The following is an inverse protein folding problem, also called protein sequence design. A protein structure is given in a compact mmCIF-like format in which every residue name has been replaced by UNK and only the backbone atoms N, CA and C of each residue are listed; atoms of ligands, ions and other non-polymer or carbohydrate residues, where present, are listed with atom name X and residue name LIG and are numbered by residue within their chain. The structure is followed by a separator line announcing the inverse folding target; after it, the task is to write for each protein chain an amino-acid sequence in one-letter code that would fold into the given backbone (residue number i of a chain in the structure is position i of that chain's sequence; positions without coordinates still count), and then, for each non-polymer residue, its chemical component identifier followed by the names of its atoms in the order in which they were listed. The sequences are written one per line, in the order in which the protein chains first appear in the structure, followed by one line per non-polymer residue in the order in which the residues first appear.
data_IF_387461269511
#
_entry.id   IF_387461269511
#
_cell.length_a   1.000
_cell.length_b   1.000
_cell.length_c   1.000
_cell.angle_alpha   90.00
_cell.angle_beta   90.00
_cell.angle_gamma   90.00
#
_symmetry.space_group_name_H-M   'P 1'
#
loop_
_entity.id
_entity.type
_entity.pdbx_description
1 polymer ?
#
# COMPACT_ATOMS: atom_id res chain seq x y z
N UNK A 1 21.57 -20.09 71.63
CA UNK A 1 23.04 -20.53 70.96
C UNK A 1 22.61 -22.01 70.10
N UNK A 2 23.05 -22.24 68.52
CA UNK A 2 22.34 -23.04 67.92
C UNK A 2 20.73 -23.08 67.54
N UNK A 3 20.55 -22.93 66.25
CA UNK A 3 21.18 -22.83 65.25
C UNK A 3 20.04 -23.52 63.87
N UNK A 4 19.91 -21.83 62.75
CA UNK A 4 19.26 -22.03 61.21
C UNK A 4 19.24 -23.92 61.00
N UNK A 5 17.19 -23.24 60.19
CA UNK A 5 17.59 -23.35 58.48
C UNK A 5 16.34 -23.20 58.10
N UNK A 6 16.16 -22.28 57.15
CA UNK A 6 14.63 -22.61 56.59
C UNK A 6 15.09 -23.42 55.25
N UNK A 7 14.05 -24.47 54.93
CA UNK A 7 14.31 -24.77 53.88
C UNK A 7 12.50 -25.18 53.43
N UNK A 8 12.04 -24.43 52.37
CA UNK A 8 10.60 -24.03 51.57
C UNK A 8 10.70 -25.24 51.18
N UNK A 9 9.83 -26.46 51.28
CA UNK A 9 9.12 -27.69 50.44
C UNK A 9 8.12 -27.11 49.85
N UNK A 10 8.26 -26.69 48.13
CA UNK A 10 6.98 -27.04 47.46
C UNK A 10 6.53 -28.29 47.30
N UNK A 11 5.47 -28.96 47.86
CA UNK A 11 4.87 -30.17 47.17
C UNK A 11 4.57 -29.76 45.87
N UNK A 12 4.57 -30.36 44.67
CA UNK A 12 4.81 -30.66 43.61
C UNK A 12 3.36 -32.02 43.59
N UNK A 13 2.08 -31.31 42.97
CA UNK A 13 1.04 -32.16 42.97
C UNK A 13 1.09 -32.54 41.13
N UNK A 14 1.69 -33.74 40.93
CA UNK A 14 1.51 -33.81 39.20
C UNK A 14 0.08 -34.22 38.97
N UNK A 15 -0.73 -33.21 37.98
CA UNK A 15 -1.74 -33.60 37.19
C UNK A 15 -1.58 -34.07 36.42
N UNK A 16 -1.36 -35.65 35.69
CA UNK A 16 -1.48 -36.33 34.66
C UNK A 16 -2.95 -35.85 34.01
N UNK A 17 -2.84 -35.22 32.86
CA UNK A 17 -4.09 -35.68 31.73
C UNK A 17 -3.65 -35.86 30.54
N UNK A 18 -3.74 -37.44 30.18
CA UNK A 18 -4.07 -38.08 29.38
C UNK A 18 -4.52 -37.30 27.99
N UNK A 19 -4.10 -37.33 26.92
CA UNK A 19 -4.61 -37.05 25.72
C UNK A 19 -5.88 -37.53 24.81
N UNK A 20 -6.96 -36.99 24.96
CA UNK A 20 -7.68 -37.84 23.71
C UNK A 20 -7.66 -37.03 22.46
N UNK A 21 -7.07 -37.38 21.16
CA UNK A 21 -7.38 -37.20 19.86
C UNK A 21 -8.18 -36.50 19.39
N UNK A 22 -8.89 -35.42 19.29
CA UNK A 22 -9.99 -34.78 18.37
C UNK A 22 -9.10 -34.45 16.76
N UNK A 23 -8.73 -35.22 15.99
CA UNK A 23 -8.85 -35.45 14.35
C UNK A 23 -10.08 -35.27 14.18
N UNK A 24 -10.59 -34.51 13.31
CA UNK A 24 -11.49 -34.04 12.23
C UNK A 24 -13.02 -33.43 12.73
N UNK A 25 -13.06 -32.27 13.14
CA UNK A 25 -13.84 -31.39 12.53
C UNK A 25 -13.85 -30.63 12.11
N UNK A 26 -13.81 -30.40 10.69
CA UNK A 26 -13.61 -29.12 9.48
C UNK A 26 -15.31 -29.10 9.60
N UNK A 27 -15.38 -27.67 10.96
CA UNK A 27 -16.21 -26.89 10.68
C UNK A 27 -15.83 -26.05 9.80
N UNK A 28 -16.55 -25.92 8.31
CA UNK A 28 -16.40 -25.48 7.34
C UNK A 28 -17.08 -24.04 8.03
N UNK A 29 -15.91 -23.11 7.85
CA UNK A 29 -16.36 -22.12 8.51
C UNK A 29 -16.84 -21.30 6.74
N UNK A 30 -18.72 -21.24 6.89
CA UNK A 30 -19.23 -20.59 6.07
C UNK A 30 -18.66 -19.58 5.66
N UNK A 31 -17.96 -19.27 4.57
CA UNK A 31 -17.46 -17.58 4.47
C UNK A 31 -18.35 -16.79 4.62
N UNK A 32 -18.93 -15.74 5.67
CA UNK A 32 -19.90 -14.47 5.23
C UNK A 32 -20.23 -14.43 3.83
N UNK A 33 -21.15 -14.52 3.41
CA UNK A 33 -21.28 -13.66 2.22
C UNK A 33 -20.64 -12.80 1.84
N UNK A 34 -19.90 -12.60 0.81
CA UNK A 34 -19.17 -10.69 0.47
C UNK A 34 -20.54 -10.14 0.15
N UNK A 35 -20.73 -9.34 1.41
CA UNK A 35 -21.61 -8.16 0.87
C UNK A 35 -20.87 -7.37 -0.77
N UNK A 36 -22.13 -7.27 -1.29
CA UNK A 36 -21.84 -6.63 -2.69
C UNK A 36 -21.03 -5.34 -2.36
N UNK A 37 -19.73 -4.89 -2.32
CA UNK A 37 -18.87 -4.12 -2.35
C UNK A 37 -19.71 -2.88 -3.73
N UNK A 38 -20.77 -2.33 -3.45
CA UNK A 38 -20.31 -0.53 -4.19
C UNK A 38 -19.13 -0.21 -4.02
N UNK A 39 -17.89 -1.33 -4.75
CA UNK A 39 -16.58 -0.50 -4.67
C UNK A 39 -16.57 0.65 -3.89
N UNK A 40 -15.76 0.74 -3.00
CA UNK A 40 -16.29 2.34 -2.29
C UNK A 40 -14.84 3.07 -3.07
N UNK A 41 -15.15 4.09 -3.77
CA UNK A 41 -14.57 4.85 -4.93
C UNK A 41 -14.22 6.12 -3.99
N UNK A 42 -13.02 6.57 -3.57
CA UNK A 42 -13.25 8.20 -3.58
C UNK A 42 -12.00 8.40 -5.07
N UNK A 43 -12.61 10.10 -5.30
CA UNK A 43 -11.75 11.03 -6.00
C UNK A 43 -11.32 12.25 -5.10
N UNK A 44 -11.30 11.99 -4.32
CA UNK A 44 -11.01 13.04 -2.90
C UNK A 44 -9.73 12.01 -1.95
N UNK A 45 -8.14 12.77 -2.15
CA UNK A 45 -7.68 12.21 -1.12
C UNK A 45 -7.94 12.55 0.20
N UNK A 46 -8.49 13.64 0.65
CA UNK A 46 -8.98 13.71 1.87
C UNK A 46 -10.09 13.13 2.54
N UNK A 47 -10.99 12.74 1.55
CA UNK A 47 -11.80 12.04 2.14
C UNK A 47 -11.49 10.67 2.19
N UNK A 48 -10.53 10.19 1.15
CA UNK A 48 -10.45 8.82 1.36
C UNK A 48 -9.06 8.36 2.33
N UNK A 49 -8.57 9.22 2.95
CA UNK A 49 -7.40 9.62 4.30
C UNK A 49 -8.57 9.23 5.37
N UNK A 50 -9.31 9.85 5.20
CA UNK A 50 -10.72 9.74 6.62
C UNK A 50 -10.94 9.15 6.62
N UNK A 51 -11.45 8.05 5.60
CA UNK A 51 -12.82 7.01 5.66
C UNK A 51 -12.04 5.68 5.59
N UNK A 52 -11.11 5.70 4.87
CA UNK A 52 -10.11 4.31 4.91
C UNK A 52 -8.77 4.90 5.13
N UNK A 53 -8.29 3.94 6.76
CA UNK A 53 -6.67 4.29 6.93
C UNK A 53 -5.54 3.87 6.02
N UNK A 54 -6.12 2.17 5.00
CA UNK A 54 -5.16 1.87 4.07
C UNK A 54 -4.99 2.63 3.18
N UNK A 55 -5.08 3.93 2.82
CA UNK A 55 -4.85 4.79 2.22
C UNK A 55 -4.08 5.43 1.65
N UNK A 56 -3.34 5.51 3.26
CA UNK A 56 -2.54 6.23 3.98
C UNK A 56 -1.47 5.17 3.54
N UNK A 57 -1.78 4.01 4.17
CA UNK A 57 -0.62 3.25 4.12
C UNK A 57 -0.23 2.48 2.83
N UNK A 58 -0.90 2.97 1.92
CA UNK A 58 -0.21 2.11 0.66
C UNK A 58 0.86 3.53 -0.10
N UNK A 59 1.47 2.63 -1.12
CA UNK A 59 2.58 4.20 -1.86
C UNK A 59 3.90 3.12 -2.05
N UNK A 60 4.27 4.06 -2.23
CA UNK A 60 6.06 3.51 -2.26
C UNK A 60 6.64 3.95 -0.67
N UNK A 61 7.81 2.56 -0.63
CA UNK A 61 8.82 3.18 0.35
C UNK A 61 10.11 2.45 -0.44
N UNK A 62 10.96 3.36 0.43
CA UNK A 62 12.21 4.02 -0.50
C UNK A 62 12.95 4.83 -0.34
N UNK A 63 14.11 4.89 -1.35
CA UNK A 63 15.18 6.24 -1.53
C UNK A 63 14.61 6.56 -2.43
N UNK A 64 15.00 7.84 -2.63
CA UNK A 64 13.74 8.70 -4.12
C UNK A 64 15.39 8.83 -4.68
N UNK A 65 16.29 7.77 -4.58
CA UNK A 65 17.42 8.08 -5.86
C UNK A 65 17.72 6.62 -6.73
N UNK A 66 18.81 6.64 -7.61
CA UNK A 66 19.15 5.12 -8.20
C UNK A 66 20.02 4.56 -7.02
N UNK A 67 20.63 3.22 -7.01
CA UNK A 67 21.50 2.29 -6.67
C UNK A 67 21.33 1.86 -4.94
N UNK A 68 20.08 2.06 -4.88
CA UNK A 68 19.54 1.55 -3.88
C UNK A 68 19.63 -0.13 -3.80
N UNK A 69 19.76 -0.97 -3.08
CA UNK A 69 19.85 -2.52 -2.80
C UNK A 69 17.92 -3.02 -3.01
N UNK A 70 17.30 -2.51 -2.72
CA UNK A 70 15.89 -2.63 -2.49
C UNK A 70 14.38 -1.59 -2.35
N UNK A 71 13.70 -1.50 -2.90
CA UNK A 71 12.41 -0.60 -2.53
C UNK A 71 10.88 -1.41 -2.69
N UNK A 72 10.33 -0.76 -2.21
CA UNK A 72 8.86 -1.81 -1.67
C UNK A 72 7.65 -0.77 -2.35
N UNK A 73 6.70 -1.38 -3.25
CA UNK A 73 5.43 -0.90 -3.28
C UNK A 73 4.66 -1.28 -2.75
N UNK A 74 3.78 -1.02 -1.99
CA UNK A 74 2.65 -1.08 -1.36
C UNK A 74 1.15 -1.05 -1.80
N UNK A 75 0.41 -1.79 -2.23
CA UNK A 75 -0.84 -1.88 -2.97
C UNK A 75 -1.93 -2.43 -1.73
N UNK A 76 -3.02 -1.63 -1.30
CA UNK A 76 -4.20 -1.92 -0.46
C UNK A 76 -5.21 -2.23 -1.59
N UNK A 77 -5.64 -3.66 -1.49
CA UNK A 77 -6.58 -4.52 -1.70
C UNK A 77 -8.25 -3.97 -0.85
N UNK A 78 -8.19 -3.41 -0.03
CA UNK A 78 -9.33 -3.21 0.50
C UNK A 78 -9.56 -4.07 2.02
N UNK A 79 -10.11 -3.56 2.98
CA UNK A 79 -10.50 -4.24 4.21
C UNK A 79 -9.50 -4.63 5.07
N UNK A 80 -8.36 -3.87 5.03
CA UNK A 80 -7.27 -3.85 5.77
C UNK A 80 -6.18 -4.82 4.86
N UNK A 81 -6.39 -5.33 3.82
CA UNK A 81 -5.07 -6.60 3.16
C UNK A 81 -5.21 -5.71 2.35
N UNK A 82 -3.33 -6.01 1.42
CA UNK A 82 -2.67 -5.77 1.04
C UNK A 82 -1.61 -6.10 0.22
N UNK A 83 -1.01 -6.34 -0.88
CA UNK A 83 0.24 -6.28 -1.35
C UNK A 83 1.58 -5.46 -1.14
N UNK A 84 2.81 -6.40 -1.02
CA UNK A 84 3.54 -5.78 -1.16
C UNK A 84 4.87 -6.05 -1.94
N UNK A 85 5.46 -5.66 -3.09
CA UNK A 85 6.61 -6.09 -4.05
C UNK A 85 7.99 -5.44 -3.46
N UNK A 86 8.36 -6.48 -3.01
CA UNK A 86 9.83 -5.89 -2.69
C UNK A 86 10.58 -6.05 -3.80
N UNK A 87 11.41 -5.05 -4.69
CA UNK A 87 11.85 -5.01 -5.25
C UNK A 87 13.51 -4.75 -5.34
N UNK A 88 14.06 -5.39 -6.42
CA UNK A 88 15.58 -5.22 -6.28
C UNK A 88 16.13 -4.34 -7.03
N UNK A 89 17.26 -3.42 -6.33
CA UNK A 89 17.72 -3.10 -7.20
C UNK A 89 17.39 -1.20 -6.73
N UNK A 90 15.84 -0.90 -6.10
CA UNK A 90 14.92 0.09 -5.88
C UNK A 90 14.00 0.21 -6.25
N UNK A 91 13.52 1.44 -6.11
CA UNK A 91 11.73 1.72 -6.92
C UNK A 91 12.17 2.14 -8.53
N UNK A 92 10.54 1.43 -9.08
CA UNK A 92 11.03 1.61 -10.91
C UNK A 92 11.43 2.94 -11.52
N UNK A 93 12.22 3.05 -12.33
CA UNK A 93 12.79 4.54 -12.43
C UNK A 93 13.69 4.81 -11.65
N UNK A 94 14.29 4.28 -10.76
CA UNK A 94 15.66 4.75 -9.90
C UNK A 94 16.16 3.24 -9.61
N UNK A 95 15.96 2.11 -10.75
CA UNK A 95 16.85 1.02 -10.16
C UNK A 95 16.35 -0.31 -10.28
N UNK A 96 15.29 -0.62 -10.27
CA UNK A 96 14.43 -2.09 -10.81
C UNK A 96 14.56 -1.92 -11.95
N UNK A 97 14.33 -3.01 -12.60
CA UNK A 97 13.77 -3.54 -13.68
C UNK A 97 13.23 -4.54 -13.92
N UNK A 98 12.06 -4.74 -15.26
CA UNK A 98 11.37 -6.30 -15.29
C UNK A 98 12.67 -7.90 -14.99
N UNK A 99 13.98 -7.51 -15.37
CA UNK A 99 14.64 -8.43 -15.02
C UNK A 99 15.07 -8.39 -13.88
N UNK A 100 15.15 -8.12 -13.10
CA UNK A 100 15.55 -7.84 -11.51
C UNK A 100 14.41 -8.55 -10.69
N UNK A 101 14.99 -9.27 -9.65
CA UNK A 101 14.01 -9.49 -8.80
C UNK A 101 12.51 -8.59 -7.87
N UNK A 102 11.33 -9.21 -7.99
CA UNK A 102 10.10 -8.95 -7.65
C UNK A 102 10.07 -10.05 -7.30
N UNK A 103 9.62 -9.41 -5.09
CA UNK A 103 9.09 -10.35 -4.34
C UNK A 103 7.81 -10.43 -3.91
N UNK A 104 6.73 -10.90 -4.01
CA UNK A 104 4.93 -10.47 -3.96
C UNK A 104 5.02 -10.89 -2.31
N UNK A 105 5.03 -10.11 -1.44
CA UNK A 105 4.20 -10.57 -0.28
C UNK A 105 3.13 -10.20 0.43
N UNK A 106 1.81 -10.67 0.76
CA UNK A 106 0.86 -10.48 1.17
C UNK A 106 0.57 -9.86 2.67
N UNK A 107 -0.46 -9.07 3.01
CA UNK A 107 -0.54 -8.40 4.00
C UNK A 107 -1.80 -7.87 4.71
N UNK A 108 -2.16 -7.90 5.99
CA UNK A 108 -2.51 -7.68 6.62
C UNK A 108 -3.01 -6.72 7.71
N UNK A 109 -3.99 -5.87 7.66
CA UNK A 109 -3.51 -4.83 8.49
C UNK A 109 -4.17 -5.36 10.31
N UNK A 110 -3.03 -4.64 11.51
CA UNK A 110 -4.26 -5.20 12.58
C UNK A 110 -3.81 -4.25 13.17
N UNK A 111 -4.89 -3.06 13.50
CA UNK A 111 -5.05 -1.61 13.92
C UNK A 111 -3.93 -1.32 13.14
N UNK A 112 -2.76 -0.05 13.64
CA UNK A 112 -2.04 0.62 12.99
C UNK A 112 -0.69 0.15 12.51
N UNK A 113 -0.87 -1.29 12.65
CA UNK A 113 0.67 -2.06 11.76
C UNK A 113 -0.08 -3.15 10.76
N UNK A 114 0.59 -3.50 9.82
CA UNK A 114 0.55 -3.98 8.47
C UNK A 114 1.84 -4.97 8.98
N UNK A 115 1.43 -6.31 8.82
CA UNK A 115 2.61 -7.75 8.46
C UNK A 115 2.28 -8.06 7.47
N UNK A 116 3.34 -8.68 6.91
CA UNK A 116 3.44 -9.43 5.42
C UNK A 116 4.35 -10.29 5.65
N UNK A 117 3.94 -11.03 4.74
CA UNK A 117 4.62 -13.04 4.14
C UNK A 117 4.93 -13.06 2.94
N UNK A 118 5.84 -13.51 2.58
CA UNK A 118 6.23 -14.14 1.34
C UNK A 118 5.26 -16.09 1.43
N UNK A 119 4.32 -16.35 0.55
CA UNK A 119 4.24 -17.87 0.69
C UNK A 119 4.66 -18.82 1.22
N UNK A 120 6.27 -18.81 0.71
CA UNK A 120 7.47 -19.73 1.42
C UNK A 120 7.89 -19.25 2.84
N UNK A 121 7.60 -18.00 3.42
CA UNK A 121 7.76 -17.17 4.72
C UNK A 121 8.75 -17.14 4.55
N UNK A 122 10.44 -17.17 3.77
CA UNK A 122 11.63 -16.87 3.22
C UNK A 122 11.74 -15.30 3.57
N UNK A 123 10.23 -14.27 3.42
CA UNK A 123 10.07 -12.71 3.36
C UNK A 123 8.87 -12.78 4.13
N UNK A 124 9.52 -12.02 5.26
CA UNK A 124 8.69 -10.88 5.76
C UNK A 124 8.80 -9.33 6.30
N UNK A 125 7.73 -8.40 6.21
CA UNK A 125 7.87 -6.90 6.54
C UNK A 125 6.95 -6.54 7.39
N UNK A 126 7.02 -5.64 8.32
CA UNK A 126 5.84 -4.95 8.80
C UNK A 126 6.16 -3.10 8.42
N UNK A 127 5.17 -2.86 8.17
CA UNK A 127 4.66 -1.51 8.17
C UNK A 127 4.20 -1.00 9.69
N UNK A 128 4.77 0.28 10.21
CA UNK A 128 4.20 0.67 11.71
C UNK A 128 4.91 2.52 11.35
N UNK A 129 4.09 3.28 11.65
CA UNK A 129 4.31 5.03 11.67
C UNK A 129 5.24 5.02 10.13
N UNK A 130 4.50 5.04 9.34
CA UNK A 130 4.79 5.23 7.70
C UNK A 130 6.49 4.52 7.76
N UNK A 131 6.72 3.36 8.20
CA UNK A 131 8.25 2.66 8.05
C UNK A 131 7.87 1.51 7.59
N UNK A 132 8.43 1.03 6.78
CA UNK A 132 8.60 -0.31 6.31
C UNK A 132 10.20 -0.71 7.01
N UNK A 133 9.94 -2.12 7.81
CA UNK A 133 11.00 -3.02 7.94
C UNK A 133 10.80 -4.13 7.70
N UNK A 134 11.46 -4.89 6.67
CA UNK A 134 11.80 -6.18 5.64
C UNK A 134 12.79 -6.68 6.17
N UNK A 135 12.44 -8.15 6.36
CA UNK A 135 13.13 -9.15 6.63
C UNK A 135 13.54 -10.25 5.50
N UNK A 136 14.21 -10.89 5.64
CA UNK A 136 14.68 -12.29 4.77
C UNK A 136 15.58 -13.52 5.42
N UNK A 137 15.31 -14.67 5.63
CA UNK A 137 15.62 -15.46 6.21
C UNK A 137 16.51 -14.49 8.06
N UNK A 138 15.01 -14.30 8.46
CA UNK A 138 15.10 -13.81 9.74
C UNK A 138 15.89 -12.36 10.00
N UNK A 139 16.83 -11.89 8.72
CA UNK A 139 17.79 -10.71 9.21
C UNK A 139 16.96 -9.69 8.51
N UNK A 140 16.74 -8.49 9.20
CA UNK A 140 16.63 -7.40 8.63
C UNK A 140 17.72 -6.67 7.42
N UNK A 141 17.17 -6.61 6.09
CA UNK A 141 17.60 -6.37 4.79
C UNK A 141 17.24 -5.31 4.82
N UNK A 142 16.38 -4.30 5.02
CA UNK A 142 15.68 -3.03 4.44
C UNK A 142 15.22 -3.06 5.74
N UNK A 143 14.81 -1.22 5.96
CA UNK A 143 14.28 -0.10 6.31
C UNK A 143 14.04 1.53 5.98
N UNK A 144 12.60 1.58 5.41
CA UNK A 144 12.31 3.00 4.76
C UNK A 144 11.13 3.44 4.92
N UNK A 145 11.13 4.70 5.13
CA UNK A 145 10.39 5.45 5.25
C UNK A 145 9.35 5.66 3.51
N UNK A 146 8.08 5.83 4.08
CA UNK A 146 7.18 5.97 2.56
C UNK A 146 7.59 7.31 2.09
N UNK A 147 7.79 7.42 0.48
CA UNK A 147 8.10 8.51 -0.48
C UNK A 147 7.29 8.93 -1.26
N UNK A 148 6.86 9.77 -1.13
CA UNK A 148 6.01 10.64 -2.07
C UNK A 148 6.51 11.52 -3.12
N UNK A 149 6.71 10.47 -4.08
CA UNK A 149 7.40 11.49 -5.78
C UNK A 149 6.51 12.37 -6.04
N UNK A 150 6.67 13.39 -6.56
CA UNK A 150 6.40 14.09 -7.21
C UNK A 150 6.89 14.53 -8.96
N UNK A 151 5.82 14.70 -9.26
CA UNK A 151 6.40 15.06 -11.20
C UNK A 151 6.86 16.61 -11.19
N UNK A 152 8.67 17.10 -11.50
CA UNK A 152 9.32 18.22 -11.71
C UNK A 152 8.29 19.26 -12.69
N UNK A 153 7.29 19.02 -13.41
CA UNK A 153 6.23 19.75 -14.15
C UNK A 153 4.89 19.97 -13.35
N UNK A 154 4.42 18.73 -12.40
CA UNK A 154 3.49 19.38 -11.84
C UNK A 154 3.19 20.69 -11.09
N UNK A 155 2.01 21.42 -11.78
CA UNK A 155 1.93 22.52 -11.70
C UNK A 155 1.91 23.51 -12.41
N UNK A 156 2.59 22.88 -13.47
CA UNK A 156 3.41 23.66 -14.19
C UNK A 156 2.72 24.30 -14.99
N UNK A 157 3.11 25.79 -15.28
CA UNK A 157 1.87 27.02 -16.20
C UNK A 157 1.90 26.32 -17.62
N UNK A 158 1.00 27.17 -18.45
CA UNK A 158 1.33 27.09 -20.11
C UNK A 158 1.84 27.77 -20.24
N UNK A 159 2.75 27.24 -20.92
CA UNK A 159 3.91 27.85 -21.77
C UNK A 159 3.37 29.30 -22.87
N UNK A 160 4.18 29.99 -23.52
CA UNK A 160 3.80 31.10 -24.08
C UNK A 160 3.23 30.75 -25.58
N UNK A 161 1.92 30.65 -25.96
CA UNK A 161 1.01 30.54 -27.20
C UNK A 161 0.27 28.65 -26.94
N UNK A 162 0.62 28.42 -25.20
CA UNK A 162 -0.07 27.25 -25.16
C UNK A 162 -1.67 27.88 -25.27
N UNK A 163 -2.63 26.55 -25.70
CA UNK A 163 -4.17 26.87 -25.78
C UNK A 163 -4.55 25.92 -24.05
N UNK A 164 -4.92 26.72 -23.23
CA UNK A 164 -5.47 26.42 -22.02
C UNK A 164 -6.33 25.04 -22.10
N UNK A 165 -6.65 24.13 -22.13
CA UNK A 165 -7.88 23.05 -22.36
C UNK A 165 -8.99 22.72 -21.04
N UNK A 166 -8.20 22.94 -19.78
CA UNK A 166 -8.23 23.03 -18.73
C UNK A 166 -7.66 23.01 -17.66
N UNK A 167 -7.96 24.03 -16.99
CA UNK A 167 -7.65 24.78 -15.29
C UNK A 167 -8.18 25.09 -14.28
N UNK A 168 -9.29 23.95 -14.52
CA UNK A 168 -10.73 23.99 -13.14
C UNK A 168 -11.26 25.16 -12.87
N UNK A 169 -11.33 25.70 -14.06
CA UNK A 169 -12.67 26.96 -14.39
C UNK A 169 -13.42 26.83 -15.44
N UNK A 170 -13.33 26.47 -16.07
CA UNK A 170 -14.37 25.73 -17.07
C UNK A 170 -14.02 24.30 -17.97
N UNK A 171 -15.28 24.21 -18.47
CA UNK A 171 -14.74 22.66 -19.71
C UNK A 171 -15.18 23.13 -20.93
N UNK A 172 -14.79 24.39 -21.35
CA UNK A 172 -15.67 24.99 -22.82
C UNK A 172 -15.04 24.31 -24.09
N UNK A 173 -13.72 23.91 -23.50
CA UNK A 173 -12.39 23.47 -24.50
C UNK A 173 -12.96 22.15 -25.08
N UNK A 174 -13.57 21.30 -24.07
CA UNK A 174 -13.98 19.44 -24.66
C UNK A 174 -16.19 19.51 -24.50
N UNK A 175 -16.16 18.47 -25.61
CA UNK A 175 -17.23 18.12 -25.10
C UNK A 175 -17.72 16.68 -24.54
N UNK A 176 -18.61 16.81 -24.19
CA UNK A 176 -19.45 16.14 -22.88
C UNK A 176 -18.51 16.42 -21.79
N UNK A 177 -17.67 18.03 -21.69
CA UNK A 177 -16.89 17.75 -20.66
C UNK A 177 -17.73 18.33 -19.05
N UNK A 178 -17.59 17.23 -18.06
CA UNK A 178 -18.26 17.51 -17.01
C UNK A 178 -16.99 17.63 -15.76
N UNK A 179 -17.13 19.05 -14.94
CA UNK A 179 -15.98 19.91 -13.86
C UNK A 179 -16.81 19.42 -12.63
N UNK A 180 -15.69 18.49 -11.34
CA UNK A 180 -16.54 18.26 -10.31
C UNK A 180 -14.94 18.45 -9.60
N UNK A 181 -15.26 19.32 -8.54
CA UNK A 181 -14.31 19.68 -7.42
C UNK A 181 -13.13 20.14 -8.29
N UNK A 182 -13.05 20.80 -9.36
CA UNK A 182 -12.52 21.49 -9.86
C UNK A 182 -11.46 20.37 -10.82
N UNK A 183 -11.54 19.29 -11.40
CA UNK A 183 -11.49 18.28 -11.84
C UNK A 183 -12.05 17.94 -13.39
N UNK A 184 -11.62 17.88 -13.91
CA UNK A 184 -12.34 16.82 -15.33
C UNK A 184 -12.76 15.91 -14.87
N UNK A 185 -14.15 15.57 -14.72
CA UNK A 185 -14.24 14.04 -13.65
C UNK A 185 -15.17 12.91 -15.03
N UNK A 186 -15.10 13.09 -16.59
CA UNK A 186 -15.67 11.74 -16.83
C UNK A 186 -14.28 11.35 -17.90
N UNK A 187 -14.80 10.12 -17.99
CA UNK A 187 -13.79 9.42 -19.52
C UNK A 187 -14.08 9.58 -20.43
N UNK A 188 -14.77 10.07 -20.79
CA UNK A 188 -15.35 9.94 -22.56
C UNK A 188 -15.77 11.50 -22.87
N UNK A 189 -14.39 11.96 -22.43
CA UNK A 189 -14.41 13.61 -22.81
C UNK A 189 -13.30 13.79 -24.10
N UNK A 190 -13.39 14.75 -24.92
CA UNK A 190 -12.64 14.86 -26.10
C UNK A 190 -12.44 16.73 -25.97
N UNK A 191 -11.28 16.94 -26.61
CA UNK A 191 -11.64 18.31 -27.12
C UNK A 191 -12.48 18.57 -28.27
N UNK A 192 -12.51 20.01 -28.50
CA UNK A 192 -13.68 20.18 -29.43
C UNK A 192 -12.57 20.42 -30.78
N UNK A 193 -11.72 20.99 -30.57
CA UNK A 193 -10.57 21.62 -31.13
C UNK A 193 -9.76 20.43 -31.34
N UNK A 194 -9.59 20.01 -32.99
CA UNK A 194 -8.63 18.80 -33.49
C UNK A 194 -7.02 19.65 -33.50
N UNK A 195 -6.24 18.85 -33.12
CA UNK A 195 -4.78 18.90 -33.41
C UNK A 195 -4.05 17.51 -33.86
N UNK A 196 -2.69 18.83 -35.14
CA UNK A 196 -2.33 17.02 -36.05
C UNK A 196 -0.54 17.02 -34.77
N UNK A 197 -0.03 17.52 -35.17
CA UNK A 197 1.21 17.69 -34.07
C UNK A 197 1.44 18.93 -32.95
N UNK A 198 1.61 18.46 -31.98
CA UNK A 198 0.84 19.17 -30.39
C UNK A 198 2.22 18.46 -29.32
N UNK A 199 2.58 19.40 -27.91
CA UNK A 199 2.66 19.28 -27.26
C UNK A 199 1.58 19.19 -25.96
N UNK A 200 1.07 18.14 -25.38
CA UNK A 200 0.72 18.02 -23.98
C UNK A 200 1.16 18.16 -22.80
N UNK A 201 0.96 19.19 -21.85
CA UNK A 201 0.79 18.77 -20.32
C UNK A 201 -0.05 18.74 -19.36
N UNK A 202 0.01 17.18 -19.12
CA UNK A 202 -1.45 17.03 -18.45
C UNK A 202 -0.99 16.71 -17.13
N UNK A 203 -2.00 16.44 -16.10
CA UNK A 203 -1.94 16.11 -14.40
C UNK A 203 -3.46 15.46 -13.99
N UNK A 204 -3.46 14.13 -14.06
CA UNK A 204 -4.35 13.21 -13.46
C UNK A 204 -4.09 12.66 -12.04
N UNK A 205 -5.19 12.33 -11.50
CA UNK A 205 -5.38 12.04 -10.08
C UNK A 205 -5.90 10.11 -10.55
N UNK A 206 -5.56 9.04 -10.41
CA UNK A 206 -6.22 7.80 -10.01
C UNK A 206 -7.31 8.21 -8.96
N UNK A 207 -8.44 7.54 -9.19
CA UNK A 207 -9.75 7.75 -7.76
C UNK A 207 -8.63 5.95 -6.73
N UNK A 208 -8.96 6.29 -5.53
CA UNK A 208 -9.01 5.25 -4.60
C UNK A 208 -9.92 4.48 -4.72
#
# INVERSE_FOLDING_TARGET
MNSSRWLAGLIAISLSIVSRSTADEAVARKAKPKEDPAALTWTDPEKAAAEDPDFLIQGEYGIDRPDTAWGVQVVALGGGAFDAYLLEGGLPGLGWTPEKQRLLLSGMRDGNIVRFSSDDKSATAIIQDQKISVSKNDKVIAEFSRVDRRSPTLGAKPGKGAIVLFDGSSVDAWENGVMENGLLANTNVKTKQLFNDYTLHLEFRTPY
#
